data_IF_133404693029
#
_entry.id   IF_133404693029
#
_cell.length_a   1.000
_cell.length_b   1.000
_cell.length_c   1.000
_cell.angle_alpha   90.00
_cell.angle_beta   90.00
_cell.angle_gamma   90.00
#
_symmetry.space_group_name_H-M   'P 1'
#
loop_
_entity.id
_entity.type
_entity.pdbx_description
1 polymer ?
#
# COMPACT_ATOMS: atom_id res chain seq x y z
N UNK A 1 -20.75 -3.93 6.15
CA UNK A 1 -19.93 -4.45 5.76
C UNK A 1 -19.16 -4.73 4.62
N UNK A 2 -18.67 -4.58 4.03
CA UNK A 2 -17.94 -5.32 3.01
C UNK A 2 -17.14 -6.00 3.26
N UNK A 3 -16.46 -6.61 2.16
CA UNK A 3 -14.87 -7.09 2.58
C UNK A 3 -14.08 -6.16 1.21
N UNK A 4 -12.99 -6.33 1.91
CA UNK A 4 -11.91 -5.64 0.98
C UNK A 4 -11.00 -6.82 -0.33
N UNK A 5 -10.86 -6.34 -0.80
CA UNK A 5 -10.00 -7.62 -1.51
C UNK A 5 -8.14 -7.02 -2.15
N UNK A 6 -7.35 -7.84 -1.41
CA UNK A 6 -6.04 -7.63 -1.22
C UNK A 6 -5.18 -8.60 -2.03
N UNK A 7 -4.51 -7.81 -2.92
CA UNK A 7 -3.12 -8.44 -3.76
C UNK A 7 -1.86 -8.38 -3.06
N UNK A 8 -1.09 -9.36 -2.94
CA UNK A 8 0.63 -9.28 -2.56
C UNK A 8 1.44 -9.53 -3.49
N UNK A 9 2.29 -8.78 -3.45
CA UNK A 9 3.25 -8.48 -4.32
C UNK A 9 5.07 -8.57 -3.77
N UNK A 10 5.48 -9.64 -3.92
CA UNK A 10 6.91 -9.75 -3.28
C UNK A 10 7.25 -10.95 -4.38
N UNK A 11 8.70 -10.90 -4.46
CA UNK A 11 9.64 -12.28 -5.11
C UNK A 11 9.74 -12.98 -3.99
N UNK A 12 9.92 -12.94 -2.84
CA UNK A 12 9.98 -13.90 -2.17
C UNK A 12 8.85 -14.55 -1.11
N UNK A 13 9.04 -15.40 -1.75
CA UNK A 13 7.67 -17.12 -1.33
C UNK A 13 7.13 -16.61 -0.14
N UNK A 14 8.57 -17.03 0.80
CA UNK A 14 8.48 -16.60 2.73
C UNK A 14 7.39 -15.53 2.70
N UNK A 15 7.98 -14.41 2.33
CA UNK A 15 7.11 -13.28 2.61
C UNK A 15 5.77 -13.37 2.30
N UNK A 16 5.82 -13.92 0.96
CA UNK A 16 4.28 -14.00 0.38
C UNK A 16 3.20 -14.39 1.41
N UNK A 17 3.93 -15.79 2.14
CA UNK A 17 3.11 -16.44 2.91
C UNK A 17 2.91 -16.00 4.36
N UNK A 18 3.90 -15.06 4.71
CA UNK A 18 3.40 -14.21 6.08
C UNK A 18 2.31 -13.32 5.91
N UNK A 19 2.63 -12.65 4.41
CA UNK A 19 1.71 -11.48 4.54
C UNK A 19 0.21 -12.09 4.09
N UNK A 20 0.13 -12.91 3.37
CA UNK A 20 -1.14 -13.89 3.62
C UNK A 20 -1.69 -14.22 4.87
N UNK A 21 -0.93 -14.89 5.72
CA UNK A 21 -1.22 -15.21 6.81
C UNK A 21 -1.84 -14.08 7.87
N UNK A 22 -1.13 -12.88 7.80
CA UNK A 22 -1.43 -11.79 8.73
C UNK A 22 -3.23 -11.28 7.88
N UNK A 23 -3.15 -10.83 6.68
CA UNK A 23 -4.43 -10.73 6.48
C UNK A 23 -5.40 -11.52 6.71
N UNK A 24 -5.33 -12.61 6.62
CA UNK A 24 -5.94 -13.44 6.82
C UNK A 24 -6.57 -13.35 8.08
N UNK A 25 -6.00 -12.78 9.49
CA UNK A 25 -6.54 -12.77 10.59
C UNK A 25 -8.23 -11.97 10.41
N UNK A 26 -7.99 -11.29 9.32
CA UNK A 26 -9.47 -10.39 9.42
C UNK A 26 -10.32 -10.71 8.69
N UNK A 27 -11.18 -11.91 8.88
CA UNK A 27 -12.41 -12.55 8.25
C UNK A 27 -13.15 -11.31 6.70
N UNK A 28 -13.06 -10.19 6.90
CA UNK A 28 -13.16 -9.30 5.93
C UNK A 28 -12.24 -8.79 5.05
N UNK A 29 -10.84 -9.34 5.12
CA UNK A 29 -10.21 -8.96 4.12
C UNK A 29 -9.88 -10.33 3.32
N UNK A 30 -10.02 -10.20 1.88
CA UNK A 30 -10.10 -11.37 1.47
C UNK A 30 -9.43 -11.45 0.01
N UNK A 31 -7.98 -12.23 -0.14
CA UNK A 31 -7.05 -12.09 -1.03
C UNK A 31 -7.12 -13.05 -2.21
N UNK A 32 -7.20 -11.73 -3.39
CA UNK A 32 -7.81 -12.32 -4.71
C UNK A 32 -6.56 -12.44 -5.41
N UNK A 33 -5.04 -12.17 -5.06
CA UNK A 33 -4.29 -12.59 -6.28
C UNK A 33 -2.55 -12.51 -5.62
N UNK A 34 -1.63 -13.13 -6.16
CA UNK A 34 -0.73 -13.08 -5.14
C UNK A 34 0.59 -12.99 -6.62
N UNK A 35 1.34 -12.59 -6.90
CA UNK A 35 2.81 -12.62 -8.04
C UNK A 35 4.07 -11.93 -6.97
N UNK A 36 5.19 -12.71 -7.85
CA UNK A 36 6.35 -12.60 -7.54
C UNK A 36 7.28 -11.93 -8.37
N UNK A 37 6.54 -11.19 -9.41
CA UNK A 37 7.51 -10.12 -10.22
C UNK A 37 6.69 -8.90 -11.11
N UNK A 38 7.04 -7.50 -11.23
CA UNK A 38 6.56 -6.71 -11.46
C UNK A 38 5.18 -6.94 -12.69
N UNK A 39 5.88 -8.11 -13.81
CA UNK A 39 4.48 -7.83 -14.49
C UNK A 39 3.43 -8.47 -14.66
N UNK A 40 3.69 -9.32 -13.63
CA UNK A 40 2.53 -10.37 -13.25
C UNK A 40 1.54 -9.81 -12.57
N UNK A 41 1.97 -8.68 -11.28
CA UNK A 41 1.75 -7.45 -10.52
C UNK A 41 0.88 -7.28 -11.55
N UNK A 42 1.19 -6.40 -12.56
CA UNK A 42 0.53 -5.31 -13.42
C UNK A 42 -0.67 -6.06 -14.42
N UNK A 43 -0.25 -7.20 -15.05
CA UNK A 43 -1.87 -8.06 -15.59
C UNK A 43 -2.91 -8.29 -14.61
N UNK A 44 -1.83 -8.61 -12.95
CA UNK A 44 -3.03 -8.83 -11.64
C UNK A 44 -4.10 -7.93 -11.28
N UNK A 45 -3.65 -6.90 -11.60
CA UNK A 45 -4.20 -5.03 -11.08
C UNK A 45 -5.35 -5.25 -12.20
N UNK A 46 -4.77 -5.37 -13.26
CA UNK A 46 -5.60 -5.29 -14.20
C UNK A 46 -7.04 -6.04 -14.03
N UNK A 47 -6.56 -7.64 -14.19
CA UNK A 47 -7.54 -8.67 -14.16
C UNK A 47 -8.86 -8.54 -13.09
N UNK A 48 -7.57 -8.52 -11.39
CA UNK A 48 -8.64 -8.85 -10.75
C UNK A 48 -8.88 -7.27 -9.70
N UNK A 49 -8.65 -6.78 -10.30
CA UNK A 49 -9.13 -5.11 -9.77
C UNK A 49 -9.04 -5.29 -7.93
N UNK A 50 -8.19 -5.37 -7.33
CA UNK A 50 -7.97 -5.37 -5.88
C UNK A 50 -8.14 -4.24 -5.38
N UNK A 51 -8.72 -3.83 -4.20
CA UNK A 51 -9.17 -2.72 -3.28
C UNK A 51 -7.49 -2.19 -2.57
N UNK A 52 -6.46 -3.14 -2.58
CA UNK A 52 -5.51 -3.20 -1.75
C UNK A 52 -4.17 -3.58 -2.61
N UNK A 53 -2.86 -3.66 -2.91
CA UNK A 53 -2.16 -3.99 -3.25
C UNK A 53 -0.73 -4.16 -1.84
N UNK A 54 -0.30 -5.25 -1.52
CA UNK A 54 1.17 -5.03 -1.04
C UNK A 54 1.96 -5.11 -1.42
N UNK A 55 2.78 -4.36 -1.97
CA UNK A 55 4.07 -4.10 -3.11
C UNK A 55 5.29 -4.02 -2.75
N UNK A 56 6.36 -4.98 -2.97
CA UNK A 56 7.28 -4.94 -2.79
C UNK A 56 8.21 -4.11 -3.59
N UNK A 57 9.70 -2.97 -3.31
CA UNK A 57 9.88 -1.98 -4.49
C UNK A 57 10.61 -2.75 -5.70
N UNK A 58 11.31 -3.98 -4.49
CA UNK A 58 12.55 -5.08 -5.56
C UNK A 58 12.00 -6.05 -5.94
N UNK A 59 11.61 -6.37 -7.42
CA UNK A 59 10.92 -7.31 -7.75
C UNK A 59 11.72 -7.57 -9.10
N UNK A 60 11.98 -9.04 -9.75
CA UNK A 60 12.64 -9.34 -11.36
C UNK A 60 11.59 -8.28 -12.28
N UNK A 61 12.09 -8.70 -13.50
CA UNK A 61 10.98 -8.19 -14.40
C UNK A 61 10.77 -6.53 -14.53
N UNK A 62 10.15 -6.44 -13.07
CA UNK A 62 9.48 -4.70 -13.17
C UNK A 62 9.27 -4.51 -12.11
N UNK A 63 10.19 -3.69 -11.37
CA UNK A 63 9.85 -3.34 -10.25
C UNK A 63 8.94 -2.24 -9.67
N UNK A 64 8.62 -2.12 -8.57
CA UNK A 64 7.30 -1.59 -7.80
C UNK A 64 7.06 -0.28 -7.90
N UNK A 65 8.16 0.07 -8.06
CA UNK A 65 7.87 2.01 -8.64
C UNK A 65 7.05 1.79 -9.90
N UNK A 66 7.90 1.04 -10.98
CA UNK A 66 7.66 0.88 -12.28
C UNK A 66 6.40 0.27 -12.28
N UNK A 67 5.75 -0.95 -11.89
CA UNK A 67 4.52 -0.94 -11.58
C UNK A 67 3.53 0.35 -11.46
N UNK A 68 3.99 0.87 -10.69
CA UNK A 68 3.07 2.35 -9.71
C UNK A 68 2.70 3.33 -10.98
N UNK A 69 3.97 3.06 -11.44
CA UNK A 69 3.92 4.39 -12.76
C UNK A 69 3.36 3.89 -14.21
N UNK A 70 3.55 2.29 -13.95
CA UNK A 70 2.61 2.36 -15.51
C UNK A 70 1.40 1.83 -15.26
N UNK A 71 0.64 1.75 -14.10
CA UNK A 71 -0.61 1.62 -13.71
C UNK A 71 -1.15 3.10 -13.37
N UNK A 72 -0.71 4.66 -13.56
CA UNK A 72 -0.88 5.57 -13.39
C UNK A 72 -1.02 6.40 -14.77
N UNK A 73 -0.06 5.30 -15.70
CA UNK A 73 -0.18 5.75 -16.92
C UNK A 73 -1.47 5.09 -18.24
N UNK A 74 -1.74 3.89 -17.33
CA UNK A 74 -2.61 2.76 -18.01
C UNK A 74 -3.90 3.31 -18.29
N UNK A 75 -4.70 4.02 -19.73
CA UNK A 75 -5.76 4.85 -19.04
C UNK A 75 -7.04 3.65 -19.68
N UNK A 76 -6.24 2.34 -19.76
CA UNK A 76 -7.37 1.11 -19.61
C UNK A 76 -7.83 0.56 -18.45
N UNK A 77 -6.93 1.24 -17.00
CA UNK A 77 -7.18 0.57 -15.23
C UNK A 77 -8.33 1.58 -15.36
N UNK A 78 -9.52 1.06 -15.07
CA UNK A 78 -10.66 1.78 -14.19
C UNK A 78 -10.53 1.78 -12.83
N UNK A 79 -9.96 0.79 -12.60
CA UNK A 79 -10.14 0.80 -10.72
C UNK A 79 -8.69 0.76 -10.44
N UNK A 80 -8.07 1.90 -9.69
CA UNK A 80 -6.86 2.15 -9.32
C UNK A 80 -7.03 1.57 -7.58
N UNK A 81 -5.55 0.49 -7.42
CA UNK A 81 -5.68 0.21 -5.76
C UNK A 81 -4.88 1.19 -5.49
N UNK A 82 -4.99 0.66 -4.11
CA UNK A 82 -4.03 1.86 -3.29
C UNK A 82 -2.94 1.05 -2.56
N UNK A 83 -2.15 1.52 -3.06
CA UNK A 83 -0.55 0.80 -2.66
C UNK A 83 -0.17 1.15 -0.67
N UNK A 84 0.18 -0.13 -0.64
CA UNK A 84 1.18 -0.29 0.68
C UNK A 84 2.40 -1.22 0.07
N UNK A 85 3.37 0.16 0.09
CA UNK A 85 4.73 -0.35 -0.02
C UNK A 85 5.29 -0.97 1.27
N UNK A 86 5.94 -2.42 1.02
CA UNK A 86 6.59 -3.32 2.08
C UNK A 86 7.77 -3.85 1.76
N UNK A 87 8.84 -2.74 1.87
CA UNK A 87 10.09 -2.85 1.00
C UNK A 87 11.44 -2.82 2.47
N UNK A 88 12.41 -3.47 2.04
CA UNK A 88 13.28 -2.62 2.87
C UNK A 88 14.24 -1.90 2.43
N UNK A 89 13.88 -1.23 1.49
CA UNK A 89 14.53 0.23 1.16
C UNK A 89 14.10 1.26 1.81
N UNK A 90 14.89 2.27 2.50
CA UNK A 90 14.47 2.86 3.37
C UNK A 90 14.89 4.36 3.25
N UNK A 91 15.25 4.55 1.91
CA UNK A 91 16.21 5.49 1.38
C UNK A 91 14.90 6.98 0.82
N UNK A 92 15.04 8.11 1.54
CA UNK A 92 14.70 8.99 1.46
C UNK A 92 13.67 9.39 -0.16
N UNK A 93 15.13 9.57 -0.94
CA UNK A 93 14.30 9.39 -2.42
C UNK A 93 13.32 8.74 -2.54
N UNK A 94 13.95 7.29 -2.55
CA UNK A 94 12.93 6.20 -2.78
C UNK A 94 11.39 5.80 -2.33
N UNK A 95 11.42 6.50 -0.73
CA UNK A 95 10.34 6.56 -0.31
C UNK A 95 9.31 8.07 -1.09
N UNK A 96 10.24 9.29 -1.03
CA UNK A 96 8.87 10.37 -2.12
C UNK A 96 8.85 9.65 -2.85
N UNK A 97 9.38 9.07 -4.08
CA UNK A 97 9.10 8.54 -4.88
C UNK A 97 7.79 7.70 -4.78
N UNK A 98 7.78 6.68 -3.85
CA UNK A 98 6.77 5.70 -3.97
C UNK A 98 5.82 6.83 -3.66
N UNK A 99 5.72 7.88 -2.43
CA UNK A 99 4.16 8.26 -2.21
C UNK A 99 3.99 9.55 -3.52
N UNK A 100 4.89 10.11 -4.31
CA UNK A 100 4.65 10.61 -5.28
C UNK A 100 3.66 10.14 -6.61
N UNK A 101 4.03 8.54 -6.55
CA UNK A 101 3.39 7.87 -7.56
C UNK A 101 2.11 7.06 -6.90
N UNK A 102 1.59 6.98 -5.92
CA UNK A 102 0.30 7.14 -5.20
C UNK A 102 0.31 6.02 -4.24
N UNK A 103 1.58 5.60 -3.32
CA UNK A 103 1.40 4.66 -2.01
C UNK A 103 0.63 5.60 -0.92
N UNK A 104 -0.13 4.35 -0.32
CA UNK A 104 -0.99 5.28 0.70
C UNK A 104 -0.20 4.96 2.11
N UNK A 105 0.50 3.92 2.23
CA UNK A 105 1.97 3.63 3.12
C UNK A 105 3.22 2.87 2.87
N UNK A 106 4.04 2.93 3.68
CA UNK A 106 5.33 2.70 3.53
C UNK A 106 5.74 1.82 4.64
N UNK A 107 5.85 0.64 4.30
CA UNK A 107 6.16 0.08 5.90
C UNK A 107 7.40 -0.67 5.30
N UNK A 108 8.63 -0.30 6.18
CA UNK A 108 10.18 -1.05 6.17
C UNK A 108 9.54 -2.38 6.96
N UNK A 109 10.94 -3.25 6.10
CA UNK A 109 10.95 -4.48 6.53
C UNK A 109 12.36 -4.70 7.58
N UNK A 110 12.18 -5.25 8.20
CA UNK A 110 11.61 -6.06 9.03
C UNK A 110 10.17 -5.05 9.83
N UNK A 111 9.06 -5.92 9.70
CA UNK A 111 7.93 -4.87 10.11
C UNK A 111 6.99 -5.66 10.98
N UNK A 112 6.78 -5.41 12.39
CA UNK A 112 5.53 -5.76 12.54
C UNK A 112 3.72 -6.30 12.49
N UNK A 113 3.63 -7.24 12.71
CA UNK A 113 2.24 -8.04 11.90
C UNK A 113 1.48 -7.29 11.84
N UNK A 114 1.38 -6.70 12.97
CA UNK A 114 0.28 -5.90 13.52
C UNK A 114 -0.15 -4.48 12.79
N UNK A 115 1.31 -4.24 12.15
CA UNK A 115 1.17 -2.89 11.78
C UNK A 115 0.63 -2.62 10.21
N UNK A 116 1.13 -4.18 9.27
CA UNK A 116 0.47 -4.56 8.30
C UNK A 116 -1.23 -4.59 8.11
N UNK A 117 -1.45 -5.22 9.18
CA UNK A 117 -3.05 -5.63 9.53
C UNK A 117 -3.54 -4.40 9.61
N UNK A 118 -3.15 -3.47 10.27
CA UNK A 118 -3.33 -2.07 10.59
C UNK A 118 -3.48 -1.15 9.57
N UNK A 119 -3.34 -1.33 8.54
CA UNK A 119 -2.68 -0.31 7.69
C UNK A 119 -3.77 -0.70 6.62
N UNK A 120 -3.95 -1.99 6.39
CA UNK A 120 -4.62 -2.72 5.63
C UNK A 120 -6.15 -2.25 6.17
N UNK A 121 -6.69 -2.20 7.48
CA UNK A 121 -7.88 -2.37 7.94
C UNK A 121 -8.24 -0.60 7.57
N UNK A 122 -7.19 0.29 8.24
CA UNK A 122 -7.21 1.68 7.51
C UNK A 122 -7.66 2.33 6.46
N UNK A 123 -7.23 1.61 5.68
CA UNK A 123 -8.07 1.82 4.01
C UNK A 123 -9.26 1.36 3.98
N UNK A 124 -9.68 -0.51 4.69
CA UNK A 124 -11.15 -0.84 4.50
C UNK A 124 -11.86 0.30 5.41
N UNK A 125 -11.47 0.84 6.29
CA UNK A 125 -12.06 1.86 7.12
C UNK A 125 -12.54 2.89 6.51
N UNK A 126 -11.57 3.35 5.97
CA UNK A 126 -11.33 4.85 5.18
C UNK A 126 -12.80 4.81 4.06
N UNK A 127 -12.22 3.70 3.52
CA UNK A 127 -13.18 3.60 2.22
C UNK A 127 -14.41 3.29 2.40
N UNK A 128 -14.81 2.71 3.79
CA UNK A 128 -16.50 2.46 4.30
C UNK A 128 -17.41 3.54 4.50
N UNK A 129 -16.03 4.61 5.14
CA UNK A 129 -16.71 5.65 5.99
C UNK A 129 -16.70 7.01 4.76
N UNK A 130 -16.06 7.13 3.54
CA UNK A 130 -15.94 7.91 2.54
C UNK A 130 -17.24 8.72 2.19
N UNK A 131 -18.11 8.07 2.00
CA UNK A 131 -19.73 8.98 2.29
C UNK A 131 -19.95 9.72 2.96
N UNK A 132 -19.48 9.28 4.44
CA UNK A 132 -19.82 10.69 5.21
C UNK A 132 -19.01 11.70 5.28
N UNK A 133 -18.23 12.13 4.94
CA UNK A 133 -17.57 12.88 4.81
C UNK A 133 -17.02 13.66 5.07
N UNK A 134 -16.33 13.69 5.27
CA UNK A 134 -15.49 14.45 5.16
C UNK A 134 -15.05 14.85 5.85
N UNK A 135 -14.03 14.85 5.19
CA UNK A 135 -14.20 15.47 6.00
C UNK A 135 -12.16 16.01 5.81
N UNK A 136 -12.60 17.80 5.74
CA UNK A 136 -11.35 18.23 5.61
C UNK A 136 -10.39 17.96 7.08
N UNK A 137 -11.22 17.68 8.06
CA UNK A 137 -10.05 16.95 9.48
C UNK A 137 -9.56 16.01 8.62
N UNK A 138 -9.90 14.77 8.12
CA UNK A 138 -9.17 13.92 8.49
C UNK A 138 -8.08 14.24 7.45
N UNK A 139 -8.27 14.69 6.34
CA UNK A 139 -6.85 15.59 5.19
C UNK A 139 -6.15 15.92 6.57
N UNK A 140 -6.39 16.84 7.53
CA UNK A 140 -5.04 17.51 8.16
C UNK A 140 -4.63 16.27 8.54
N UNK A 141 -5.45 15.07 9.73
CA UNK A 141 -4.38 14.27 10.44
C UNK A 141 -3.73 13.70 9.69
N UNK A 142 -4.17 13.12 7.95
CA UNK A 142 -3.22 12.40 7.69
C UNK A 142 -1.79 13.47 7.40
N UNK A 143 -1.83 14.82 6.88
CA UNK A 143 -0.23 15.15 6.58
C UNK A 143 0.14 15.38 8.16
N UNK A 144 -0.38 15.32 8.93
CA UNK A 144 0.11 15.27 10.48
C UNK A 144 0.91 13.81 10.37
N UNK A 145 0.41 12.66 10.16
CA UNK A 145 1.14 11.40 10.65
C UNK A 145 2.08 11.38 9.68
N UNK A 146 2.50 11.91 8.60
CA UNK A 146 3.27 11.95 7.81
C UNK A 146 4.13 13.34 8.43
N UNK A 147 3.77 13.71 9.34
CA UNK A 147 4.78 14.60 9.69
C UNK A 147 5.43 14.11 10.84
N UNK A 148 5.09 13.06 11.49
CA UNK A 148 4.96 12.63 12.37
C UNK A 148 5.29 11.74 11.73
N UNK A 149 5.15 12.03 11.43
CA UNK A 149 5.18 11.00 11.34
C UNK A 149 5.90 11.07 10.75
N UNK A 150 5.86 11.73 11.00
CA UNK A 150 6.72 11.79 10.92
C UNK A 150 6.89 11.89 11.51
N UNK A 151 6.66 12.08 11.07
CA UNK A 151 6.70 12.34 11.58
C UNK A 151 6.81 12.18 11.12
N UNK A 152 6.45 12.00 11.49
CA UNK A 152 6.25 12.08 11.91
C UNK A 152 6.51 12.08 11.22
N UNK A 153 6.41 11.93 10.58
CA UNK A 153 6.52 12.30 10.69
C UNK A 153 6.84 12.94 10.56
N UNK A 154 6.61 12.64 9.93
CA UNK A 154 6.50 13.04 10.06
C UNK A 154 6.82 13.34 9.96
N UNK A 155 6.61 13.15 9.49
CA UNK A 155 6.44 13.35 9.86
C UNK A 155 6.70 13.78 10.06
N UNK A 156 6.38 13.75 9.20
CA UNK A 156 6.14 13.18 9.76
C UNK A 156 6.80 13.88 9.19
N UNK A 157 6.31 13.76 8.63
CA UNK A 157 6.46 14.03 8.69
C UNK A 157 7.07 14.84 8.73
N UNK A 158 6.85 14.51 8.11
CA UNK A 158 7.25 15.19 9.02
C UNK A 158 7.67 15.36 8.94
N UNK A 159 7.08 15.29 8.73
CA UNK A 159 7.26 15.03 9.32
C UNK A 159 7.79 15.25 9.49
N UNK A 160 7.24 15.57 8.66
CA UNK A 160 7.60 15.55 9.44
C UNK A 160 8.02 16.03 9.23
N UNK A 161 8.23 16.23 8.10
CA UNK A 161 8.31 16.00 8.58
C UNK A 161 8.58 15.99 8.93
N UNK A 162 8.62 15.82 8.47
CA UNK A 162 8.97 16.06 8.76
C UNK A 162 9.19 16.11 8.94
N UNK A 163 9.57 16.29 8.21
CA UNK A 163 9.67 16.02 9.33
C UNK A 163 9.74 16.16 9.26
#
# INVERSE_FOLDING_TARGET
>A
MGTISVAIADDNERMVEILDSIVKKDSDIRIVGKANNGEDVYHMIKEKEPDVVLLDLIMPKLDGLSVMERINQDQTIKKHPKFIVISAIGQEGITEDAFNLGAHYYIMKPFDNDMVLNRVRAIKNYTSSKQTKFSSENTSLLSLSIENLEGEVTDMIHEVGVP
#
